data_IF_788931531058
#
_entry.id   IF_788931531058
#
_cell.length_a   1.000
_cell.length_b   1.000
_cell.length_c   1.000
_cell.angle_alpha   90.00
_cell.angle_beta   90.00
_cell.angle_gamma   90.00
#
_symmetry.space_group_name_H-M   'P 1'
#
loop_
_entity.id
_entity.type
_entity.pdbx_description
1 polymer ?
#
# COMPACT_ATOMS: atom_id res chain seq x y z
N UNK A 1 -13.31 -22.95 -15.54
CA UNK A 1 -12.90 -23.44 -14.34
C UNK A 1 -13.17 -22.55 -13.34
N UNK A 2 -14.23 -22.61 -11.96
CA UNK A 2 -14.67 -22.01 -11.32
C UNK A 2 -13.40 -21.67 -10.33
N UNK A 3 -12.77 -20.81 -9.83
CA UNK A 3 -12.48 -20.37 -9.03
C UNK A 3 -12.88 -19.25 -7.82
N UNK A 4 -13.45 -19.94 -7.23
CA UNK A 4 -14.42 -19.60 -6.17
C UNK A 4 -13.51 -20.50 -4.83
N UNK A 5 -12.84 -19.67 -3.93
CA UNK A 5 -12.60 -20.13 -2.88
C UNK A 5 -13.42 -20.76 -1.91
N UNK A 6 -13.91 -22.18 -1.86
CA UNK A 6 -15.22 -22.95 -0.93
C UNK A 6 -14.56 -22.00 0.58
N UNK A 7 -15.67 -21.85 1.22
CA UNK A 7 -15.47 -21.26 2.39
C UNK A 7 -14.47 -21.69 2.87
N UNK A 8 -13.53 -20.01 3.24
CA UNK A 8 -11.96 -20.28 3.98
C UNK A 8 -12.16 -21.42 5.02
N UNK A 9 -11.76 -22.42 5.46
CA UNK A 9 -11.62 -23.49 6.48
C UNK A 9 -11.69 -23.05 7.69
N UNK A 10 -11.23 -21.56 8.03
CA UNK A 10 -11.28 -20.75 8.99
C UNK A 10 -12.36 -20.12 9.74
N UNK A 11 -13.78 -20.10 8.46
CA UNK A 11 -15.13 -19.65 9.38
C UNK A 11 -15.19 -18.02 9.67
N UNK A 12 -14.26 -17.35 8.85
CA UNK A 12 -14.37 -15.96 9.30
C UNK A 12 -15.40 -15.04 8.35
N UNK A 13 -16.72 -14.88 9.21
CA UNK A 13 -17.68 -14.15 8.60
C UNK A 13 -17.21 -12.61 8.36
N UNK A 14 -17.91 -12.37 7.50
CA UNK A 14 -17.79 -10.70 6.91
C UNK A 14 -18.00 -9.88 8.41
N UNK A 15 -16.94 -8.57 8.63
CA UNK A 15 -17.34 -7.68 9.35
C UNK A 15 -18.05 -6.53 8.46
N UNK A 16 -19.34 -6.39 8.89
CA UNK A 16 -19.97 -5.59 8.58
C UNK A 16 -19.36 -3.86 8.90
N UNK A 17 -18.72 -3.75 8.88
CA UNK A 17 -18.32 -1.72 8.85
C UNK A 17 -19.44 -1.02 8.48
N UNK A 18 -20.25 -0.44 9.23
CA UNK A 18 -21.31 0.16 8.66
C UNK A 18 -20.63 1.46 8.24
N UNK A 19 -21.33 1.74 6.50
CA UNK A 19 -20.62 2.55 5.94
C UNK A 19 -20.92 4.13 6.63
N UNK A 20 -21.38 4.44 7.26
CA UNK A 20 -20.70 5.69 8.68
C UNK A 20 -19.97 5.37 9.07
N UNK A 21 -19.45 4.52 9.53
CA UNK A 21 -17.36 4.13 10.50
C UNK A 21 -17.03 4.86 9.21
N UNK A 22 -17.45 4.32 7.37
CA UNK A 22 -16.22 4.43 6.80
C UNK A 22 -16.29 6.13 6.47
N UNK A 23 -17.30 6.80 6.54
CA UNK A 23 -17.29 8.16 6.30
C UNK A 23 -16.56 9.34 7.27
N UNK A 24 -16.65 8.24 8.57
CA UNK A 24 -15.82 9.53 10.11
C UNK A 24 -14.00 9.10 9.48
N UNK A 25 -13.42 8.08 9.00
CA UNK A 25 -12.07 7.88 8.28
C UNK A 25 -11.73 9.10 7.57
N UNK A 26 -12.61 9.41 6.76
CA UNK A 26 -12.20 10.28 5.46
C UNK A 26 -12.22 11.85 6.41
N UNK A 27 -13.04 12.18 7.74
CA UNK A 27 -12.66 13.74 8.55
C UNK A 27 -12.00 13.68 9.21
N UNK A 28 -11.17 12.61 9.30
CA UNK A 28 -10.13 13.17 10.63
C UNK A 28 -9.21 14.55 10.15
N UNK A 29 -9.45 15.79 11.23
CA UNK A 29 -9.01 16.96 10.76
C UNK A 29 -7.65 17.00 10.39
N UNK A 30 -7.43 17.41 9.13
CA UNK A 30 -6.17 18.21 8.45
C UNK A 30 -5.61 18.84 9.83
N UNK A 31 -4.43 17.91 9.72
CA UNK A 31 -3.25 18.59 11.05
C UNK A 31 -2.60 19.41 9.98
N UNK A 32 -2.42 20.95 9.85
CA UNK A 32 -1.49 22.00 9.16
C UNK A 32 0.18 21.62 9.48
N UNK A 33 0.74 20.41 8.82
CA UNK A 33 2.15 20.52 8.75
C UNK A 33 2.46 21.82 8.77
N UNK A 34 3.51 22.13 9.76
CA UNK A 34 4.58 23.26 8.99
C UNK A 34 5.25 22.91 8.10
N UNK A 35 4.99 23.20 6.71
CA UNK A 35 6.08 23.57 5.71
C UNK A 35 7.52 23.43 6.34
N UNK A 36 8.21 22.53 5.71
CA UNK A 36 9.69 22.52 5.72
C UNK A 36 9.62 22.65 4.64
N UNK A 37 10.26 23.59 3.72
CA UNK A 37 10.19 23.90 2.18
C UNK A 37 11.98 23.05 2.28
N UNK A 38 11.86 21.79 1.74
CA UNK A 38 13.09 21.56 0.86
C UNK A 38 12.53 21.30 -0.40
N UNK A 39 13.77 22.75 -1.22
CA UNK A 39 13.61 22.54 -2.43
C UNK A 39 14.48 21.22 -3.35
N UNK A 40 13.38 20.15 -3.46
CA UNK A 40 14.22 19.21 -3.98
C UNK A 40 13.05 19.29 -5.27
N UNK A 41 14.09 19.55 -6.16
CA UNK A 41 13.79 19.22 -7.52
C UNK A 41 12.86 18.28 -7.93
N UNK A 42 11.43 18.65 -7.60
CA UNK A 42 10.66 17.17 -7.97
C UNK A 42 10.69 17.24 -9.34
N UNK A 43 10.40 16.06 -10.46
CA UNK A 43 10.37 16.51 -11.85
C UNK A 43 8.90 16.92 -11.98
N UNK A 44 8.46 18.27 -12.71
CA UNK A 44 7.42 18.56 -12.96
C UNK A 44 6.63 17.59 -13.45
N UNK A 45 5.23 17.60 -12.71
CA UNK A 45 4.39 16.48 -12.04
C UNK A 45 3.32 17.47 -13.47
N UNK A 46 2.60 17.11 -14.00
CA UNK A 46 1.30 17.47 -14.30
C UNK A 46 0.37 16.40 -14.20
N UNK A 47 -1.12 16.85 -14.63
CA UNK A 47 -1.92 15.87 -14.82
C UNK A 47 -2.74 16.15 -16.36
N UNK A 48 -3.18 14.97 -16.74
CA UNK A 48 -3.95 14.52 -18.37
C UNK A 48 -5.63 13.98 -17.84
N UNK A 49 -6.36 15.03 -18.94
CA UNK A 49 -7.55 13.51 -18.66
C UNK A 49 -7.57 12.97 -20.26
N UNK A 50 -7.28 12.29 -19.92
CA UNK A 50 -7.49 11.28 -21.25
C UNK A 50 -9.02 11.11 -21.75
N UNK A 51 -8.87 10.37 -23.09
CA UNK A 51 -10.25 10.16 -23.68
C UNK A 51 -11.59 9.29 -22.58
N UNK A 52 -12.31 9.90 -22.59
CA UNK A 52 -13.41 9.11 -21.61
C UNK A 52 -13.10 9.03 -20.35
N UNK A 53 -12.13 10.58 -19.87
CA UNK A 53 -11.47 10.36 -18.63
C UNK A 53 -12.42 10.76 -17.32
N UNK A 54 -11.94 10.62 -16.03
CA UNK A 54 -13.05 10.73 -14.58
C UNK A 54 -12.39 11.90 -14.23
N UNK A 55 -13.01 13.23 -14.95
CA UNK A 55 -12.76 14.48 -14.70
C UNK A 55 -12.94 15.03 -13.83
N UNK A 56 -13.85 14.68 -12.57
CA UNK A 56 -14.13 15.03 -11.64
C UNK A 56 -12.50 14.36 -10.30
N UNK A 57 -12.09 13.16 -10.71
CA UNK A 57 -10.75 12.87 -9.86
C UNK A 57 -9.51 13.27 -10.43
N UNK A 58 -9.60 13.69 -11.80
CA UNK A 58 -8.40 14.41 -12.33
C UNK A 58 -8.44 15.89 -11.50
N UNK A 59 -9.44 16.52 -11.39
CA UNK A 59 -9.49 18.27 -11.07
C UNK A 59 -9.34 18.04 -9.55
N UNK A 60 -10.00 17.06 -9.19
CA UNK A 60 -9.84 17.04 -7.35
C UNK A 60 -8.38 16.69 -7.21
N UNK A 61 -7.61 15.80 -7.87
CA UNK A 61 -6.38 15.58 -7.60
C UNK A 61 -5.85 17.10 -7.52
N UNK A 62 -5.51 17.30 -8.85
CA UNK A 62 -5.10 18.90 -9.27
C UNK A 62 -5.25 20.13 -8.81
N UNK A 63 -6.29 19.92 -8.32
CA UNK A 63 -6.63 21.47 -6.71
C UNK A 63 -5.80 20.92 -5.36
N UNK A 64 -6.54 19.88 -5.05
CA UNK A 64 -5.39 19.24 -4.00
C UNK A 64 -4.43 19.33 -3.60
N UNK A 65 -3.74 18.97 -4.90
CA UNK A 65 -2.24 19.12 -4.66
C UNK A 65 -1.48 20.33 -5.51
N UNK A 66 -2.25 21.53 -6.11
CA UNK A 66 -1.30 22.28 -6.32
C UNK A 66 -0.40 22.22 -8.34
N UNK A 67 -0.97 20.83 -8.64
CA UNK A 67 -0.90 19.98 -10.17
C UNK A 67 -1.36 20.97 -10.97
N UNK A 68 -1.04 21.59 -12.41
CA UNK A 68 -1.19 21.88 -13.53
C UNK A 68 -2.12 20.83 -14.34
N UNK A 69 -3.17 20.97 -14.95
CA UNK A 69 -4.02 20.25 -16.17
C UNK A 69 -3.92 20.61 -17.12
N UNK A 70 -3.21 19.75 -18.42
CA UNK A 70 -2.90 19.96 -19.46
C UNK A 70 -3.37 18.80 -20.30
N UNK A 71 -3.36 19.32 -21.50
CA UNK A 71 -3.81 18.60 -22.69
C UNK A 71 -3.03 18.31 -23.51
N UNK A 72 -1.88 18.63 -23.25
CA UNK A 72 -0.36 18.14 -24.21
C UNK A 72 0.77 17.87 -22.92
N UNK A 73 0.68 16.17 -22.37
CA UNK A 73 1.74 15.95 -21.49
C UNK A 73 3.05 16.36 -22.73
N UNK A 74 3.64 17.13 -22.04
CA UNK A 74 5.07 17.03 -22.70
C UNK A 74 6.21 15.77 -21.95
N UNK A 75 8.04 16.05 -21.76
CA UNK A 75 8.28 15.08 -21.17
C UNK A 75 8.30 15.30 -19.64
N UNK A 76 7.83 15.93 -18.56
CA UNK A 76 7.44 16.25 -17.38
C UNK A 76 6.25 14.49 -16.86
N UNK A 77 6.51 14.12 -16.10
CA UNK A 77 5.70 13.09 -15.34
C UNK A 77 4.06 13.56 -15.25
N UNK A 78 3.41 12.93 -16.36
CA UNK A 78 2.03 12.78 -16.34
C UNK A 78 1.24 12.09 -15.51
N UNK A 79 0.58 12.29 -14.70
CA UNK A 79 -0.58 11.69 -14.11
C UNK A 79 -1.84 11.81 -14.98
N UNK A 80 -2.12 10.54 -15.67
CA UNK A 80 -3.79 10.30 -16.54
C UNK A 80 -4.37 9.61 -16.28
N UNK A 81 -5.95 10.53 -15.99
CA UNK A 81 -7.17 10.24 -15.86
C UNK A 81 -7.92 9.51 -17.14
N UNK A 82 -8.05 8.08 -17.34
CA UNK A 82 -8.60 7.78 -18.23
C UNK A 82 -9.74 7.06 -18.23
N UNK A 83 -10.35 6.66 -19.22
CA UNK A 83 -11.68 5.65 -19.03
C UNK A 83 -10.78 4.01 -18.65
N UNK A 84 -9.24 3.82 -18.95
CA UNK A 84 -8.89 2.58 -18.44
C UNK A 84 -8.61 2.35 -17.20
N UNK A 85 -8.79 3.97 -16.18
CA UNK A 85 -8.31 4.07 -15.07
C UNK A 85 -7.47 5.36 -14.71
N UNK A 86 -6.23 5.26 -13.80
CA UNK A 86 -5.16 6.04 -13.63
C UNK A 86 -3.75 5.52 -13.95
N UNK A 87 -3.10 6.54 -14.93
CA UNK A 87 -1.76 5.53 -14.90
C UNK A 87 -1.03 6.86 -14.85
N UNK A 88 0.38 6.88 -14.82
CA UNK A 88 1.28 7.87 -14.45
C UNK A 88 2.44 7.45 -15.95
N UNK A 89 2.50 8.48 -16.45
CA UNK A 89 4.04 8.22 -17.61
C UNK A 89 4.82 9.31 -17.92
N UNK A 90 6.07 8.83 -18.33
CA UNK A 90 6.97 9.99 -18.47
C UNK A 90 8.57 9.23 -19.04
N UNK A 91 9.25 9.88 -19.63
CA UNK A 91 10.76 9.35 -19.62
C UNK A 91 10.50 7.92 -20.49
N UNK A 92 9.54 8.01 -21.61
CA UNK A 92 9.03 6.98 -22.50
C UNK A 92 8.69 5.70 -21.76
N UNK A 93 8.19 5.59 -20.17
CA UNK A 93 7.64 4.76 -19.63
C UNK A 93 5.99 5.01 -19.25
N UNK A 94 5.43 4.20 -18.96
CA UNK A 94 4.44 4.17 -18.46
C UNK A 94 4.09 3.05 -17.63
N UNK A 95 3.09 3.48 -16.40
CA UNK A 95 2.77 2.27 -15.11
C UNK A 95 1.39 2.85 -14.75
N UNK A 96 0.70 1.81 -15.07
CA UNK A 96 -0.69 1.35 -13.88
C UNK A 96 -0.69 0.22 -13.14
N UNK A 97 -1.53 0.54 -12.03
CA UNK A 97 -1.15 -0.59 -11.42
C UNK A 97 -2.32 -1.82 -11.78
N UNK A 98 -2.56 -2.80 -11.46
CA UNK A 98 -2.93 -4.28 -12.18
C UNK A 98 -2.59 -5.72 -11.13
N UNK A 99 -3.83 -5.36 -10.28
CA UNK A 99 -3.50 -6.82 -9.23
C UNK A 99 -4.04 -7.96 -9.79
N UNK A 100 -4.36 -7.84 -10.99
CA UNK A 100 -4.26 -9.01 -12.06
C UNK A 100 -3.09 -10.14 -12.40
N UNK A 101 -1.69 -9.15 -11.68
CA UNK A 101 -0.99 -9.80 -12.10
C UNK A 101 -0.29 -10.57 -10.61
N UNK A 102 -1.24 -10.78 -9.79
CA UNK A 102 -1.01 -11.18 -8.57
C UNK A 102 -1.80 -12.54 -8.36
N UNK A 103 -2.72 -12.63 -9.28
CA UNK A 103 -3.65 -13.86 -9.61
C UNK A 103 -3.05 -15.10 -9.31
N UNK A 104 -1.74 -15.27 -9.84
CA UNK A 104 -0.91 -16.31 -9.78
C UNK A 104 -0.37 -16.90 -8.25
N UNK A 105 0.04 -16.35 -7.44
CA UNK A 105 0.27 -16.26 -6.10
C UNK A 105 -1.17 -16.27 -4.64
N UNK A 106 -2.42 -15.86 -5.51
CA UNK A 106 -2.68 -16.18 -4.53
C UNK A 106 -4.24 -17.34 -4.90
N UNK A 107 -3.44 -18.35 -5.73
CA UNK A 107 -4.52 -19.68 -6.10
C UNK A 107 -3.92 -20.89 -4.99
N UNK A 108 -5.16 -21.59 -4.97
CA UNK A 108 -5.08 -22.32 -3.63
C UNK A 108 -3.77 -22.96 -3.48
N UNK A 109 -3.21 -23.44 -2.74
CA UNK A 109 -2.13 -23.66 -2.34
C UNK A 109 -1.17 -23.20 -2.24
N UNK A 110 -0.51 -22.13 -2.98
CA UNK A 110 0.16 -20.88 -3.32
C UNK A 110 0.22 -20.14 -2.21
N UNK A 111 -0.84 -19.66 -2.15
CA UNK A 111 -0.96 -18.55 -0.60
C UNK A 111 -0.46 -18.32 0.54
N UNK A 112 -0.52 -19.87 0.96
CA UNK A 112 -0.43 -20.66 2.32
C UNK A 112 1.41 -20.28 2.21
N UNK A 113 2.14 -20.69 0.97
CA UNK A 113 3.32 -20.84 0.94
C UNK A 113 4.05 -19.29 0.82
N UNK A 114 3.21 -18.31 0.90
CA UNK A 114 3.38 -16.90 0.58
C UNK A 114 4.61 -16.38 1.96
N UNK A 115 5.78 -15.78 2.26
CA UNK A 115 6.46 -15.76 3.31
C UNK A 115 5.92 -14.59 4.37
N UNK A 116 5.12 -13.75 3.42
CA UNK A 116 4.47 -12.68 4.46
C UNK A 116 3.52 -13.32 5.07
N UNK A 117 2.44 -13.88 3.96
CA UNK A 117 1.07 -14.47 4.92
C UNK A 117 1.79 -15.54 5.99
N UNK A 118 2.67 -16.48 5.99
CA UNK A 118 2.99 -17.02 6.82
C UNK A 118 3.63 -15.98 8.40
N UNK A 119 4.43 -15.23 7.66
CA UNK A 119 4.63 -13.94 8.64
C UNK A 119 3.48 -13.61 9.48
N UNK A 120 2.55 -13.47 8.92
CA UNK A 120 1.25 -12.81 9.52
C UNK A 120 0.66 -13.74 10.00
N UNK A 121 0.92 -15.25 9.88
CA UNK A 121 -0.01 -16.01 10.59
C UNK A 121 -0.76 -15.74 12.33
N UNK A 122 -1.88 -16.03 12.57
CA UNK A 122 -2.16 -15.32 13.78
C UNK A 122 -2.07 -16.71 15.09
N UNK A 123 -1.57 -16.58 15.92
CA UNK A 123 -1.14 -17.69 16.92
C UNK A 123 -1.97 -18.66 16.90
N UNK A 124 -3.08 -17.53 17.38
CA UNK A 124 -4.92 -18.48 17.77
C UNK A 124 -5.71 -18.09 16.60
N UNK A 125 -6.15 -19.47 16.16
CA UNK A 125 -7.52 -19.34 15.26
C UNK A 125 -8.65 -18.67 15.84
N UNK A 126 -9.05 -17.32 16.03
CA UNK A 126 -9.97 -17.02 16.33
C UNK A 126 -11.13 -16.70 15.03
N UNK A 127 -12.34 -17.01 15.92
CA UNK A 127 -13.63 -16.26 15.17
C UNK A 127 -13.79 -15.63 14.87
N UNK A 128 -12.73 -14.16 14.66
CA UNK A 128 -12.68 -12.95 15.09
C UNK A 128 -12.55 -12.60 13.28
N UNK A 129 -12.75 -11.03 13.18
CA UNK A 129 -12.44 -10.30 11.85
C UNK A 129 -10.71 -9.87 11.99
N UNK A 130 -9.74 -10.13 11.02
CA UNK A 130 -8.50 -10.09 11.53
C UNK A 130 -8.63 -9.01 10.47
N UNK A 131 -7.49 -8.05 11.47
CA UNK A 131 -7.42 -6.25 10.83
C UNK A 131 -5.90 -6.02 10.87
N UNK A 132 -5.56 -5.54 9.28
CA UNK A 132 -3.84 -5.22 9.26
C UNK A 132 -3.20 -4.00 8.70
N UNK A 133 -2.91 -3.13 8.86
CA UNK A 133 -2.59 -1.90 8.65
C UNK A 133 -1.19 -2.43 7.65
N UNK A 134 -1.22 -1.63 6.39
CA UNK A 134 0.16 -1.43 5.69
C UNK A 134 0.35 0.05 5.86
N UNK A 135 1.03 -0.09 6.67
CA UNK A 135 1.82 1.61 7.07
C UNK A 135 2.52 2.01 5.70
N UNK A 136 3.00 1.22 4.90
CA UNK A 136 4.28 1.72 3.95
C UNK A 136 3.57 0.80 2.40
N UNK A 137 2.35 1.52 2.18
CA UNK A 137 1.42 0.67 0.87
C UNK A 137 2.42 0.53 -0.12
N UNK A 138 2.88 1.52 -0.49
CA UNK A 138 3.41 1.49 -2.38
C UNK A 138 2.17 1.37 -2.86
N UNK A 139 2.52 0.19 -3.95
CA UNK A 139 0.93 -0.31 -5.11
C UNK A 139 0.58 -1.65 -4.72
N UNK A 140 0.82 -1.43 -2.90
CA UNK A 140 -0.11 -2.70 -2.80
C UNK A 140 -0.67 -3.91 -2.85
N UNK A 141 0.88 -4.60 -3.38
CA UNK A 141 0.87 -5.81 -3.65
C UNK A 141 1.17 -6.85 -2.55
N UNK A 142 1.75 -6.34 -1.14
CA UNK A 142 1.93 -7.18 -0.19
C UNK A 142 0.87 -6.82 0.79
N UNK A 143 0.07 -5.84 0.59
CA UNK A 143 -1.68 -5.42 1.15
C UNK A 143 -2.65 -6.36 0.46
N UNK A 144 -2.91 -6.96 -0.28
CA UNK A 144 -3.20 -7.75 -1.47
C UNK A 144 -3.21 -9.09 -1.14
N UNK A 145 -1.60 -9.60 -0.87
CA UNK A 145 -1.61 -10.92 0.31
C UNK A 145 -2.25 -11.46 1.58
N UNK A 146 -2.04 -10.00 1.91
CA UNK A 146 -3.08 -10.13 2.87
C UNK A 146 -4.14 -9.94 3.39
N UNK A 147 -4.75 -9.64 2.16
CA UNK A 147 -6.57 -9.46 2.17
C UNK A 147 -6.70 -10.77 1.54
N UNK A 148 -6.56 -11.12 0.39
CA UNK A 148 -6.26 -12.50 0.34
C UNK A 148 -6.24 -13.59 1.16
N UNK A 149 -5.72 -13.31 1.88
CA UNK A 149 -5.56 -14.76 3.26
C UNK A 149 -6.64 -14.00 4.35
N UNK A 150 -7.33 -13.23 3.79
CA UNK A 150 -8.84 -13.10 4.76
C UNK A 150 -8.40 -11.84 5.92
N UNK A 151 -7.09 -10.77 5.83
CA UNK A 151 -7.32 -9.42 6.29
C UNK A 151 -7.99 -8.59 6.13
N UNK A 152 -8.86 -7.58 7.17
CA UNK A 152 -9.17 -6.68 6.66
C UNK A 152 -8.21 -5.19 6.72
N UNK A 153 -7.61 -4.84 5.58
CA UNK A 153 -6.43 -4.69 5.19
C UNK A 153 -6.23 -2.69 4.94
N UNK A 154 -6.11 -1.43 5.91
CA UNK A 154 -6.08 -0.68 5.38
C UNK A 154 -4.66 -0.27 5.26
N UNK A 155 -4.71 0.18 3.95
CA UNK A 155 -3.01 0.90 3.09
C UNK A 155 -2.86 2.08 3.67
N UNK A 156 -1.84 2.72 3.81
CA UNK A 156 -0.93 3.90 3.93
C UNK A 156 -0.51 3.82 3.08
N UNK A 157 -0.56 5.16 1.66
CA UNK A 157 0.62 5.92 1.16
C UNK A 157 0.58 7.19 1.01
N UNK A 158 1.51 7.78 1.54
CA UNK A 158 1.86 9.27 1.95
C UNK A 158 2.27 9.80 0.70
N UNK A 159 2.59 9.36 -0.63
CA UNK A 159 2.78 10.28 -1.77
C UNK A 159 1.26 10.27 -2.74
N UNK A 160 1.25 11.27 -2.98
CA UNK A 160 -0.41 11.16 -3.79
C UNK A 160 -0.67 11.11 -5.02
N UNK A 161 0.82 10.72 -5.64
CA UNK A 161 0.69 10.06 -7.03
C UNK A 161 0.49 8.60 -6.98
N UNK A 162 1.39 8.35 -6.06
CA UNK A 162 1.38 6.47 -5.76
C UNK A 162 0.01 6.24 -4.86
N UNK A 163 -0.75 7.05 -4.38
CA UNK A 163 -2.27 6.97 -3.68
C UNK A 163 -3.00 7.00 -4.82
N UNK A 164 -2.63 7.92 -5.67
CA UNK A 164 -3.83 7.74 -6.81
C UNK A 164 -4.54 6.56 -8.15
N UNK A 165 -2.82 5.94 -7.90
CA UNK A 165 -3.01 4.85 -8.48
C UNK A 165 -2.80 3.75 -7.88
N UNK A 166 -3.03 3.69 -6.49
CA UNK A 166 -3.53 2.52 -6.31
C UNK A 166 -5.10 2.57 -5.46
N UNK A 167 -5.22 4.09 -5.04
CA UNK A 167 -6.84 4.06 -5.47
C UNK A 167 -7.60 3.33 -6.28
N UNK A 168 -6.94 3.49 -7.45
CA UNK A 168 -7.31 3.04 -9.27
C UNK A 168 -7.85 1.81 -9.53
N UNK A 169 -6.17 0.98 -8.94
CA UNK A 169 -5.88 -0.48 -9.24
C UNK A 169 -6.83 -1.06 -8.30
N UNK A 170 -6.90 -0.64 -6.76
CA UNK A 170 -8.46 -1.18 -6.16
C UNK A 170 -9.95 -1.06 -6.47
N UNK A 171 -9.75 0.36 -6.88
CA UNK A 171 -11.60 0.09 -7.36
C UNK A 171 -11.54 -0.50 -8.53
N UNK A 172 -10.62 -0.73 -9.52
CA UNK A 172 -10.85 -1.53 -11.25
C UNK A 172 -10.84 -2.90 -10.03
N UNK A 173 -9.84 -3.20 -9.22
CA UNK A 173 -10.19 -4.81 -8.98
C UNK A 173 -11.37 -5.18 -8.29
N UNK A 174 -12.36 -4.29 -7.39
CA UNK A 174 -13.25 -4.36 -6.68
C UNK A 174 -14.59 -4.78 -8.07
N UNK A 175 -14.24 -4.33 -9.05
CA UNK A 175 -15.57 -4.92 -10.32
C UNK A 175 -14.70 -5.85 -11.00
N UNK A 176 -13.59 -6.09 -10.83
CA UNK A 176 -13.64 -7.66 -11.41
C UNK A 176 -13.80 -9.31 -10.80
N UNK A 177 -14.59 -9.73 -11.38
CA UNK A 177 -15.12 -11.21 -10.65
C UNK A 177 -13.99 -12.07 -9.69
N UNK A 178 -12.27 -12.23 -10.26
CA UNK A 178 -11.47 -13.08 -9.92
C UNK A 178 -11.37 -12.47 -8.67
N UNK A 179 -10.99 -10.87 -8.25
CA UNK A 179 -10.19 -10.18 -7.65
C UNK A 179 -11.34 -9.45 -6.53
N UNK A 180 -13.04 -9.32 -6.93
CA UNK A 180 -13.54 -8.03 -6.05
C UNK A 180 -13.60 -8.84 -4.40
N UNK A 181 -13.83 -10.19 -4.19
CA UNK A 181 -13.69 -10.82 -2.85
C UNK A 181 -12.80 -10.29 -2.04
N UNK A 182 -11.39 -10.19 -2.81
CA UNK A 182 -9.49 -9.75 -2.14
C UNK A 182 -9.67 -8.00 -1.92
N UNK A 183 -10.33 -7.50 -2.98
CA UNK A 183 -10.13 -5.99 -3.29
C UNK A 183 -11.43 -5.52 -2.38
N UNK A 184 -12.40 -6.08 -1.77
CA UNK A 184 -13.37 -5.12 -1.08
C UNK A 184 -12.94 -5.41 0.31
N UNK A 185 -11.71 -6.24 0.89
CA UNK A 185 -11.16 -5.91 2.18
C UNK A 185 -9.76 -4.94 2.03
N UNK A 186 -9.71 -4.26 1.10
CA UNK A 186 -8.51 -3.33 1.10
C UNK A 186 -9.15 -2.00 1.16
N UNK A 187 -8.73 -0.78 2.19
CA UNK A 187 -9.10 0.45 2.31
C UNK A 187 -8.27 1.13 1.85
N UNK A 188 -7.49 2.31 1.15
CA UNK A 188 -6.42 2.93 0.73
C UNK A 188 -6.95 4.25 1.31
N UNK A 189 -6.15 5.05 2.33
CA UNK A 189 -5.41 6.09 3.02
C UNK A 189 -4.69 6.62 2.32
N UNK A 190 -4.61 7.76 1.69
CA UNK A 190 -3.66 8.83 1.36
C UNK A 190 -3.83 9.65 3.20
N UNK A 191 -2.10 9.19 3.25
CA UNK A 191 -1.39 10.04 4.57
C UNK A 191 -0.17 9.34 4.67
N UNK A 192 0.15 10.28 5.91
CA UNK A 192 0.68 9.74 6.78
C UNK A 192 1.08 8.50 7.60
N UNK A 193 1.38 7.39 8.29
CA UNK A 193 1.00 6.22 8.62
C UNK A 193 1.37 6.66 10.18
N UNK A 194 2.60 7.26 10.02
CA UNK A 194 2.81 7.17 11.81
C UNK A 194 1.62 8.37 12.38
N UNK A 195 1.08 9.38 11.86
CA UNK A 195 0.19 10.29 12.40
C UNK A 195 -1.08 9.25 12.65
N UNK A 196 -1.34 8.76 11.94
CA UNK A 196 -2.98 7.78 12.09
C UNK A 196 -2.20 6.41 13.37
N UNK A 197 -1.49 5.82 13.25
CA UNK A 197 -1.02 4.38 14.22
C UNK A 197 -0.32 5.63 15.81
N UNK A 198 0.32 6.57 15.86
CA UNK A 198 0.15 7.17 17.04
C UNK A 198 -1.28 7.57 17.95
N UNK A 199 -2.51 8.07 16.90
CA UNK A 199 -3.84 7.73 17.50
C UNK A 199 -4.65 7.02 17.95
N UNK A 200 -4.22 5.60 16.99
CA UNK A 200 -4.82 4.45 16.57
C UNK A 200 -5.58 3.68 18.02
N UNK A 201 -6.76 3.73 18.24
CA UNK A 201 -7.10 3.20 19.47
C UNK A 201 -7.78 1.80 19.40
N UNK A 202 -8.06 1.62 18.11
CA UNK A 202 -9.05 0.07 18.09
C UNK A 202 -7.55 -1.26 17.82
N UNK A 203 -7.88 -2.00 18.22
CA UNK A 203 -6.82 -3.12 17.97
C UNK A 203 -6.73 -3.62 16.93
N UNK A 204 -5.28 -3.46 16.45
CA UNK A 204 -4.69 -4.16 15.31
C UNK A 204 -4.19 -5.76 15.24
N UNK A 205 -4.56 -6.62 14.79
CA UNK A 205 -3.62 -7.68 14.83
C UNK A 205 -2.23 -7.68 14.07
N UNK A 206 -1.97 -7.23 12.90
CA UNK A 206 -1.41 -6.93 12.32
C UNK A 206 -0.95 -5.87 11.69
N UNK A 207 0.53 -5.08 11.88
CA UNK A 207 1.15 -3.71 11.38
C UNK A 207 2.47 -3.91 10.11
N UNK A 208 2.21 -4.00 9.08
CA UNK A 208 3.23 -4.31 8.40
C UNK A 208 3.75 -2.93 7.73
N UNK A 209 5.14 -3.00 7.66
CA UNK A 209 6.38 -1.99 7.57
C UNK A 209 7.60 -2.42 6.15
N UNK A 210 6.97 -1.83 4.92
CA UNK A 210 8.29 -1.81 3.74
C UNK A 210 8.86 -0.82 3.43
N UNK A 211 9.33 0.04 4.55
CA UNK A 211 10.05 1.54 4.13
C UNK A 211 11.28 1.21 3.54
N UNK A 212 10.83 2.08 2.15
CA UNK A 212 11.80 2.18 1.24
C UNK A 212 13.46 2.48 1.87
N UNK A 213 14.45 1.87 1.40
CA UNK A 213 15.63 1.78 1.96
C UNK A 213 16.64 2.54 0.52
N UNK A 214 17.51 3.20 1.00
CA UNK A 214 18.37 3.64 0.14
C UNK A 214 19.06 3.05 -0.50
N UNK A 215 18.69 2.83 -2.06
CA UNK A 215 19.18 1.68 -2.70
C UNK A 215 21.09 1.84 -3.07
N UNK A 216 22.05 0.90 -2.56
CA UNK A 216 23.26 0.64 -3.17
C UNK A 216 22.76 0.59 -4.18
N UNK A 217 23.79 1.35 -5.53
CA UNK A 217 24.17 1.35 -6.36
C UNK A 217 24.11 -0.44 -7.28
N UNK A 218 23.09 -1.01 -7.35
CA UNK A 218 23.49 -2.05 -7.99
C UNK A 218 23.24 -1.91 -9.70
N UNK A 219 23.63 -2.14 -10.48
CA UNK A 219 23.74 -2.31 -11.70
C UNK A 219 23.03 -3.52 -12.26
N UNK A 220 21.77 -3.71 -11.73
CA UNK A 220 20.43 -4.59 -12.00
C UNK A 220 19.77 -3.71 -13.05
N UNK A 221 19.40 -4.39 -14.17
CA UNK A 221 17.76 -4.18 -14.84
C UNK A 221 16.96 -3.60 -14.02
N UNK A 222 16.54 -2.76 -12.97
CA UNK A 222 15.55 -2.22 -12.38
C UNK A 222 14.33 -2.35 -12.99
N UNK A 223 13.23 -2.73 -13.08
CA UNK A 223 11.83 -2.75 -14.02
C UNK A 223 11.72 -1.72 -14.19
N UNK A 224 11.89 -1.17 -15.13
CA UNK A 224 11.12 -0.08 -15.93
C UNK A 224 9.89 0.94 -14.91
N UNK A 225 8.90 -0.31 -14.82
CA UNK A 225 7.88 0.62 -14.06
C UNK A 225 8.33 1.09 -12.62
N UNK A 226 9.09 0.30 -11.65
CA UNK A 226 9.76 0.77 -10.89
C UNK A 226 10.65 2.13 -10.90
N UNK A 227 11.19 2.51 -11.90
CA UNK A 227 11.91 3.67 -12.04
C UNK A 227 11.43 5.19 -12.19
N UNK A 228 10.21 4.98 -12.48
CA UNK A 228 8.69 6.03 -12.55
C UNK A 228 8.73 6.40 -10.64
N UNK A 229 7.79 5.06 -10.47
CA UNK A 229 7.64 5.37 -8.74
C UNK A 229 8.84 5.76 -8.18
N UNK A 230 9.92 5.25 -8.28
CA UNK A 230 11.20 5.84 -7.33
C UNK A 230 11.79 6.90 -7.57
N UNK A 231 11.19 7.99 -8.92
CA UNK A 231 11.47 8.99 -8.82
C UNK A 231 10.71 10.42 -8.43
N UNK A 232 9.57 9.55 -7.60
CA UNK A 232 8.25 10.52 -7.03
C UNK A 232 8.42 10.25 -5.57
N UNK A 233 9.46 9.10 -4.83
CA UNK A 233 9.56 8.70 -3.69
C UNK A 233 10.58 8.77 -2.99
N UNK A 234 10.50 9.96 -1.82
CA UNK A 234 12.30 9.73 -1.15
C UNK A 234 12.24 8.60 0.03
N UNK A 235 13.33 8.43 0.08
CA UNK A 235 13.73 7.73 0.83
C UNK A 235 13.19 7.76 2.61
N UNK A 236 12.62 6.96 3.10
CA UNK A 236 11.54 7.18 4.39
C UNK A 236 12.85 7.81 5.49
N UNK A 237 12.89 9.08 5.60
CA UNK A 237 13.94 9.69 6.78
C UNK A 237 13.56 9.59 8.11
N UNK A 238 12.26 9.12 8.65
CA UNK A 238 12.06 8.89 10.05
C UNK A 238 11.79 7.14 10.44
N UNK A 239 12.56 5.95 9.60
CA UNK A 239 12.34 4.60 10.19
C UNK A 239 11.94 4.55 11.59
N UNK A 240 12.55 5.15 12.67
CA UNK A 240 12.35 4.81 14.11
C UNK A 240 11.34 5.33 14.22
N UNK A 241 10.53 6.59 13.91
CA UNK A 241 9.46 7.42 14.07
C UNK A 241 8.32 6.31 13.76
N UNK A 242 8.23 5.70 12.59
CA UNK A 242 7.41 4.66 11.87
C UNK A 242 7.48 3.42 13.01
N UNK A 243 8.26 2.89 13.85
CA UNK A 243 8.38 1.46 14.27
C UNK A 243 8.07 2.48 15.50
N UNK A 244 8.52 3.30 16.10
CA UNK A 244 8.16 3.59 17.23
C UNK A 244 6.39 3.91 17.77
N UNK A 245 6.14 4.65 16.35
CA UNK A 245 4.42 4.99 16.13
C UNK A 245 3.94 3.21 16.24
N UNK A 246 3.96 2.27 15.52
CA UNK A 246 3.65 1.23 15.24
C UNK A 246 3.81 0.13 16.70
N UNK A 247 4.79 0.69 17.42
CA UNK A 247 4.99 0.18 18.66
C UNK A 247 3.55 0.79 19.60
N UNK A 248 3.16 1.86 19.69
CA UNK A 248 2.48 2.81 20.25
C UNK A 248 0.69 2.19 20.48
N UNK A 249 0.88 1.67 18.99
CA UNK A 249 -0.29 0.94 18.39
C UNK A 249 -1.04 -0.39 18.77
N UNK A 250 0.05 -0.88 19.64
CA UNK A 250 -0.17 -2.49 20.57
C UNK A 250 -0.64 -2.82 19.58
N UNK A 251 -0.11 -3.39 18.25
CA UNK A 251 -0.81 -4.71 17.28
C UNK A 251 -0.09 -5.79 18.16
N UNK A 252 -0.58 -7.49 17.61
CA UNK A 252 -0.60 -8.61 18.53
C UNK A 252 0.73 -8.68 17.96
N UNK A 253 0.88 -8.33 16.59
CA UNK A 253 2.56 -8.30 15.58
C UNK A 253 2.60 -7.23 14.65
N UNK A 254 3.81 -6.74 14.52
CA UNK A 254 4.73 -5.96 13.51
C UNK A 254 5.16 -6.74 12.70
N UNK A 255 5.26 -6.92 11.35
CA UNK A 255 5.97 -7.44 10.45
C UNK A 255 6.89 -6.10 9.43
N UNK A 256 8.45 -6.55 9.45
CA UNK A 256 8.97 -5.53 8.77
C UNK A 256 9.80 -6.46 7.64
N UNK A 257 9.73 -5.82 6.52
CA UNK A 257 10.25 -6.57 5.45
C UNK A 257 11.88 -5.82 5.48
N UNK A 258 12.76 -6.86 5.22
CA UNK A 258 13.93 -6.13 5.06
C UNK A 258 14.96 -6.80 3.47
N UNK A 259 16.04 -6.40 3.25
CA UNK A 259 16.58 -6.98 2.39
C UNK A 259 17.40 -8.12 3.74
N UNK A 260 18.07 -9.13 3.02
CA UNK A 260 18.66 -10.22 3.42
C UNK A 260 19.48 -10.07 5.08
N UNK A 261 20.62 -8.95 4.31
CA UNK A 261 21.84 -8.03 4.96
C UNK A 261 21.47 -6.62 5.34
N UNK A 262 20.53 -6.51 5.29
CA UNK A 262 20.05 -4.71 6.02
C UNK A 262 20.14 -5.20 7.65
N UNK A 263 20.37 -3.93 8.46
CA UNK A 263 20.54 -4.04 9.89
C UNK A 263 18.73 -4.26 10.15
N UNK A 264 18.07 -4.43 11.88
CA UNK A 264 16.99 -4.51 11.66
C UNK A 264 16.41 -3.58 11.68
N UNK A 265 15.38 -2.81 11.92
CA UNK A 265 15.04 -1.29 11.67
C UNK A 265 14.93 -0.91 12.94
N UNK A 266 14.78 0.14 12.77
CA UNK A 266 15.07 1.24 14.28
C UNK A 266 16.43 0.49 14.85
N UNK A 267 16.98 -0.18 14.50
CA UNK A 267 17.80 -0.90 15.33
C UNK A 267 17.48 -1.97 16.48
N UNK A 268 16.50 -2.49 16.03
CA UNK A 268 15.19 -3.39 17.42
C UNK A 268 15.89 -4.76 16.48
N UNK A 269 15.80 -5.68 17.93
CA UNK A 269 16.18 -7.29 17.35
C UNK A 269 14.70 -7.86 17.28
N UNK A 270 13.96 -8.35 16.10
CA UNK A 270 12.81 -8.70 16.03
C UNK A 270 12.35 -10.44 16.72
N UNK A 271 11.35 -10.54 17.54
CA UNK A 271 11.33 -11.81 18.07
C UNK A 271 11.82 -13.04 17.38
N UNK A 272 11.50 -13.14 15.77
CA UNK A 272 12.11 -14.00 15.32
C UNK A 272 12.25 -13.30 13.73
N UNK A 273 12.66 -13.73 12.99
CA UNK A 273 12.57 -13.57 11.39
C UNK A 273 12.33 -14.36 10.27
N UNK A 274 11.50 -14.94 9.41
CA UNK A 274 11.38 -15.83 8.29
C UNK A 274 12.37 -15.04 6.93
N UNK A 275 13.31 -15.65 6.72
CA UNK A 275 14.44 -15.99 5.72
C UNK A 275 14.23 -16.37 4.36
N UNK A 276 14.36 -15.79 3.72
CA UNK A 276 14.12 -15.85 2.28
C UNK A 276 15.21 -15.97 1.14
N UNK A 277 15.44 -16.09 0.15
CA UNK A 277 16.75 -15.91 -0.41
C UNK A 277 17.34 -14.30 -0.36
N UNK A 278 16.49 -13.36 -0.69
CA UNK A 278 17.05 -12.27 -0.91
C UNK A 278 16.53 -11.41 -0.06
N UNK A 279 15.04 -10.91 0.63
CA UNK A 279 14.49 -10.77 1.99
C UNK A 279 14.55 -11.71 3.03
N UNK A 280 13.69 -10.66 3.77
CA UNK A 280 13.34 -11.63 4.86
C UNK A 280 12.05 -10.89 5.30
N UNK A 281 11.66 -11.49 6.67
CA UNK A 281 10.63 -10.90 7.56
C UNK A 281 11.28 -10.58 8.74
N UNK A 282 11.03 -9.78 9.39
CA UNK A 282 11.03 -9.21 10.51
C UNK A 282 10.22 -9.22 11.48
N UNK A 283 9.78 -10.29 12.64
CA UNK A 283 8.73 -10.68 12.96
C UNK A 283 8.29 -9.36 15.04
N UNK A 284 7.73 -9.15 15.49
CA UNK A 284 8.15 -8.92 16.66
C UNK A 284 6.80 -9.00 17.35
N UNK A 285 6.41 -10.10 18.04
CA UNK A 285 5.28 -10.40 18.74
C UNK A 285 5.03 -9.29 20.20
N UNK A 286 3.87 -9.07 20.78
CA UNK A 286 3.78 -7.91 21.48
C UNK A 286 2.91 -9.04 22.30
#
# INVERSE_FOLDING_TARGET
MRYLPRRNEYGISRCNVNDEEKWQMEQLPMVKTMEKQTESIQPSLVVNIGKGGQRDLAEAFADRHGVPITDRPGEALTLTFDKTGTSLSGYGLSYQGDFRNMLHRVTQGRLEHEMLVRAAKPEKKMGKCLRAIDATAGMGEDSFLLAAYGYEVTLFEQNPVVAALLKDAVRRARRNQELKEIANRMEVIQGDSIVYLSQLVEPVDVIYLDPMFPKRQKTGLVNKKLQLIQKLEAPCSSENELFDAALLAKPSKIIVKRPLKAPCLAGREPSYALNGKAIRYDCYTM
#
